data_IF_123901904646
#
_entry.id   IF_123901904646
#
_cell.length_a   1.000
_cell.length_b   1.000
_cell.length_c   1.000
_cell.angle_alpha   90.00
_cell.angle_beta   90.00
_cell.angle_gamma   90.00
#
_symmetry.space_group_name_H-M   'P 1'
#
loop_
_entity.id
_entity.type
_entity.pdbx_description
1 polymer ?
#
# COMPACT_ATOMS: atom_id res chain seq x y z
N UNK A 1 -9.08 -15.78 -47.72
CA UNK A 1 -10.27 -16.05 -46.44
C UNK A 1 -9.58 -15.07 -45.37
N UNK A 2 -10.20 -14.25 -45.35
CA UNK A 2 -10.20 -13.11 -44.06
C UNK A 2 -11.17 -13.23 -42.93
N UNK A 3 -10.86 -13.28 -42.02
CA UNK A 3 -11.99 -13.08 -40.91
C UNK A 3 -11.68 -11.85 -39.73
N UNK A 4 -13.01 -11.02 -40.08
CA UNK A 4 -13.25 -9.52 -39.26
C UNK A 4 -13.80 -9.91 -38.16
N UNK A 5 -13.38 -9.72 -37.04
CA UNK A 5 -14.17 -10.03 -36.01
C UNK A 5 -14.68 -8.65 -35.62
N UNK A 6 -15.83 -8.13 -35.34
CA UNK A 6 -16.58 -7.07 -34.76
C UNK A 6 -16.81 -6.95 -33.57
N UNK A 7 -15.64 -5.87 -32.75
CA UNK A 7 -16.02 -5.56 -30.95
C UNK A 7 -17.06 -4.30 -30.87
N UNK A 8 -18.33 -5.13 -30.28
CA UNK A 8 -19.29 -3.76 -29.88
C UNK A 8 -19.11 -3.24 -29.00
N UNK A 9 -19.18 -1.94 -28.38
CA UNK A 9 -19.00 -1.31 -27.47
C UNK A 9 -20.66 -1.09 -26.87
N UNK A 10 -20.14 -1.96 -25.29
CA UNK A 10 -21.38 -1.36 -24.32
C UNK A 10 -21.14 -0.37 -23.68
N UNK A 11 -22.41 0.67 -23.52
CA UNK A 11 -22.23 1.31 -22.75
C UNK A 11 -22.97 1.56 -21.32
N UNK A 12 -22.16 0.92 -20.17
CA UNK A 12 -23.37 0.94 -18.87
C UNK A 12 -23.67 2.16 -18.22
N UNK A 13 -24.68 2.59 -18.58
CA UNK A 13 -25.57 3.64 -17.90
C UNK A 13 -25.12 3.74 -16.35
N UNK A 14 -24.55 4.72 -16.08
CA UNK A 14 -24.45 4.74 -14.54
C UNK A 14 -25.71 5.58 -13.64
N UNK A 15 -26.49 4.40 -12.68
CA UNK A 15 -27.18 5.20 -12.05
C UNK A 15 -27.11 5.70 -10.39
N UNK A 16 -27.25 7.52 -10.85
CA UNK A 16 -27.35 8.11 -9.50
C UNK A 16 -28.03 8.16 -8.37
N UNK A 17 -28.40 7.34 -7.44
CA UNK A 17 -29.30 7.47 -6.07
C UNK A 17 -29.45 8.18 -5.72
N UNK A 18 -29.62 9.89 -6.07
CA UNK A 18 -29.72 10.72 -4.90
C UNK A 18 -30.90 10.70 -3.53
N UNK A 19 -30.07 10.71 -2.05
CA UNK A 19 -31.22 10.97 -0.91
C UNK A 19 -31.16 12.08 -1.13
N UNK A 20 -32.26 13.04 -1.56
CA UNK A 20 -33.35 14.35 -1.55
C UNK A 20 -33.16 14.51 0.46
N UNK A 21 -32.46 15.54 0.51
CA UNK A 21 -32.79 16.27 2.07
C UNK A 21 -33.19 17.50 1.64
N UNK A 22 -34.67 17.61 1.77
CA UNK A 22 -35.19 19.24 1.67
C UNK A 22 -35.15 19.90 2.69
N UNK A 23 -34.24 21.36 2.64
CA UNK A 23 -34.44 21.76 3.77
C UNK A 23 -35.29 23.30 3.33
N UNK A 24 -35.98 23.59 4.72
CA UNK A 24 -37.17 24.45 5.01
C UNK A 24 -36.67 26.18 4.50
N UNK A 25 -36.93 26.62 3.81
CA UNK A 25 -36.58 27.97 3.95
C UNK A 25 -37.79 29.09 5.00
N UNK A 26 -37.68 30.01 5.80
CA UNK A 26 -38.25 30.60 6.41
C UNK A 26 -37.43 31.80 6.72
N UNK A 27 -38.27 32.85 6.42
CA UNK A 27 -37.79 34.32 6.48
C UNK A 27 -37.83 35.23 7.63
N UNK A 28 -37.23 36.10 8.37
CA UNK A 28 -37.43 37.06 8.46
C UNK A 28 -36.39 37.93 9.93
N UNK A 29 -36.04 39.33 9.68
CA UNK A 29 -35.70 40.36 10.35
C UNK A 29 -35.29 40.57 11.79
N UNK A 30 -34.42 41.59 11.74
CA UNK A 30 -34.08 42.33 12.98
C UNK A 30 -32.07 42.59 12.83
N UNK A 31 -32.20 43.23 12.79
CA UNK A 31 -31.86 44.56 13.41
C UNK A 31 -30.89 45.04 14.68
N UNK A 32 -29.71 45.84 14.51
CA UNK A 32 -29.40 46.65 15.75
C UNK A 32 -28.37 46.23 17.16
N UNK A 33 -27.31 46.81 17.06
CA UNK A 33 -26.50 47.68 18.46
C UNK A 33 -26.35 46.57 19.31
N UNK A 34 -24.97 46.15 19.87
CA UNK A 34 -24.38 46.67 21.27
C UNK A 34 -23.49 46.44 21.17
N UNK A 35 -22.64 47.28 21.18
CA UNK A 35 -21.21 47.55 22.13
C UNK A 35 -21.07 46.54 23.40
N UNK A 36 -20.08 45.84 24.07
CA UNK A 36 -20.29 45.52 25.44
C UNK A 36 -18.89 44.70 25.55
N UNK A 37 -17.61 45.31 25.82
CA UNK A 37 -16.20 45.26 26.45
C UNK A 37 -16.59 44.66 27.79
N UNK A 38 -16.26 42.97 27.79
CA UNK A 38 -15.82 42.45 29.04
C UNK A 38 -14.45 41.56 28.84
N UNK A 39 -13.68 41.51 30.00
CA UNK A 39 -12.67 41.23 30.39
C UNK A 39 -12.00 39.41 30.25
N UNK A 40 -11.38 39.43 29.57
CA UNK A 40 -10.84 37.96 29.66
C UNK A 40 -10.92 37.46 31.06
N UNK A 41 -11.70 36.47 31.55
CA UNK A 41 -11.19 35.67 33.02
C UNK A 41 -10.72 34.35 32.47
N UNK A 42 -9.37 34.04 33.27
CA UNK A 42 -8.70 32.39 33.18
C UNK A 42 -10.14 31.64 33.31
N UNK A 43 -10.04 30.68 32.34
CA UNK A 43 -10.87 29.86 32.80
C UNK A 43 -10.72 28.41 31.93
N UNK A 44 -10.12 27.60 33.20
CA UNK A 44 -9.99 26.22 33.19
C UNK A 44 -10.82 25.18 32.10
N UNK A 45 -9.03 24.79 31.13
CA UNK A 45 -9.56 23.11 30.53
C UNK A 45 -11.18 22.37 30.31
N UNK A 46 -10.67 23.29 29.01
CA UNK A 46 -11.86 22.06 28.41
C UNK A 46 -11.28 21.17 27.68
N UNK A 47 -10.50 20.13 27.94
CA UNK A 47 -10.43 18.43 27.70
C UNK A 47 -11.57 18.39 28.01
N UNK A 48 -12.59 17.46 27.56
CA UNK A 48 -13.27 16.65 27.64
C UNK A 48 -12.05 15.03 28.44
N UNK A 49 -12.82 14.73 29.46
CA UNK A 49 -11.71 13.32 30.07
C UNK A 49 -11.85 12.24 28.83
N UNK A 50 -10.90 11.63 28.59
CA UNK A 50 -10.72 10.43 27.74
C UNK A 50 -12.01 9.88 28.15
N UNK A 51 -12.55 9.19 26.89
CA UNK A 51 -13.67 8.44 27.32
C UNK A 51 -12.92 7.18 27.73
N UNK A 52 -13.80 6.39 28.79
CA UNK A 52 -13.55 5.21 29.18
C UNK A 52 -13.02 3.77 28.22
N UNK A 53 -11.90 3.42 28.32
CA UNK A 53 -11.38 2.10 27.56
C UNK A 53 -12.34 1.33 27.88
N UNK A 54 -13.36 1.01 26.47
CA UNK A 54 -14.42 0.28 26.37
C UNK A 54 -13.39 -1.05 26.13
N UNK A 55 -13.53 -1.94 27.59
CA UNK A 55 -12.87 -3.23 27.37
C UNK A 55 -13.71 -4.20 26.80
N UNK A 56 -13.71 -4.31 25.15
CA UNK A 56 -14.23 -5.56 24.52
C UNK A 56 -13.95 -6.88 25.18
N UNK A 57 -14.23 -7.03 25.86
CA UNK A 57 -13.88 -8.55 26.12
C UNK A 57 -14.38 -9.57 25.31
N UNK A 58 -13.51 -9.57 23.87
CA UNK A 58 -13.35 -10.63 23.12
C UNK A 58 -13.48 -11.94 23.76
N UNK A 59 -14.42 -12.92 23.27
CA UNK A 59 -14.87 -13.98 23.64
C UNK A 59 -13.54 -14.90 23.79
N UNK A 60 -13.30 -15.12 25.08
CA UNK A 60 -11.62 -16.09 25.12
C UNK A 60 -12.04 -16.99 23.98
N UNK A 61 -11.46 -16.76 22.58
CA UNK A 61 -10.77 -18.08 21.32
C UNK A 61 -9.53 -19.03 22.20
N UNK A 62 -10.19 -19.84 23.23
CA UNK A 62 -9.58 -20.90 23.48
C UNK A 62 -9.47 -21.68 22.01
N UNK A 63 -8.89 -21.32 21.26
CA UNK A 63 -8.31 -21.87 20.07
C UNK A 63 -8.66 -23.62 20.60
N UNK A 64 -9.43 -24.15 20.00
CA UNK A 64 -9.78 -25.64 20.47
C UNK A 64 -8.32 -26.55 20.04
N UNK A 65 -8.11 -27.00 21.23
CA UNK A 65 -6.89 -28.31 21.53
C UNK A 65 -6.23 -28.26 19.86
N UNK A 66 -5.02 -28.01 19.86
CA UNK A 66 -4.12 -28.28 18.93
C UNK A 66 -4.51 -29.42 18.69
N UNK A 67 -4.69 -29.44 17.59
CA UNK A 67 -4.00 -31.45 16.55
C UNK A 67 -3.56 -31.03 15.77
N UNK A 68 -2.32 -31.44 16.51
CA UNK A 68 -1.03 -32.07 16.04
C UNK A 68 -1.45 -32.76 14.76
N UNK A 69 -1.12 -31.71 13.72
CA UNK A 69 -2.07 -31.98 12.20
C UNK A 69 -0.57 -32.47 11.69
N UNK A 70 -0.52 -33.84 11.23
CA UNK A 70 0.45 -34.68 11.06
C UNK A 70 1.10 -34.24 9.33
N UNK A 71 0.99 -33.02 8.95
CA UNK A 71 1.32 -32.59 7.91
C UNK A 71 2.19 -32.95 7.30
N UNK A 72 2.92 -34.31 6.92
CA UNK A 72 3.95 -34.51 5.73
C UNK A 72 4.20 -33.30 4.62
N UNK A 73 5.26 -32.67 4.77
CA UNK A 73 5.04 -31.47 3.65
C UNK A 73 5.49 -32.76 2.58
N UNK A 74 4.33 -32.35 0.99
CA UNK A 74 4.84 -32.47 -0.32
C UNK A 74 5.97 -32.13 -0.72
N UNK A 75 6.66 -33.12 -1.57
CA UNK A 75 7.65 -32.55 -2.04
C UNK A 75 7.69 -31.04 -3.06
N UNK A 76 6.54 -30.51 -3.34
CA UNK A 76 6.07 -28.97 -3.54
C UNK A 76 6.21 -28.24 -2.44
N UNK A 77 5.94 -28.53 -1.07
CA UNK A 77 5.96 -27.56 0.31
C UNK A 77 7.34 -27.57 0.57
N UNK A 78 8.34 -27.45 0.19
CA UNK A 78 9.44 -26.98 0.34
C UNK A 78 10.59 -26.26 -0.50
N UNK A 79 11.74 -25.90 -0.22
CA UNK A 79 13.06 -25.45 -0.70
C UNK A 79 12.34 -23.60 -0.25
N UNK A 80 12.63 -22.75 -1.72
CA UNK A 80 11.97 -21.77 -1.89
C UNK A 80 10.90 -21.46 -2.59
N UNK A 81 10.73 -20.16 -2.09
CA UNK A 81 9.23 -19.95 -2.95
C UNK A 81 8.63 -20.30 -4.47
N UNK A 82 7.41 -20.79 -4.81
CA UNK A 82 7.09 -21.00 -6.08
C UNK A 82 6.04 -21.51 -6.27
N UNK A 83 5.22 -21.06 -7.23
CA UNK A 83 3.88 -21.46 -7.81
C UNK A 83 4.40 -22.59 -9.19
N UNK A 84 2.89 -23.28 -8.61
CA UNK A 84 2.80 -24.35 -9.65
C UNK A 84 1.21 -24.13 -10.42
N UNK A 85 1.50 -23.49 -11.81
CA UNK A 85 0.16 -22.78 -12.59
C UNK A 85 0.28 -23.97 -14.03
N UNK A 86 -0.95 -24.91 -14.42
CA UNK A 86 -1.13 -25.37 -15.01
C UNK A 86 -0.07 -26.30 -15.94
N UNK A 87 0.29 -26.84 -14.36
CA UNK A 87 1.33 -27.98 -14.43
C UNK A 87 2.95 -27.41 -14.78
N UNK A 88 3.38 -25.84 -14.87
CA UNK A 88 4.48 -25.15 -15.17
C UNK A 88 4.80 -24.77 -13.24
N UNK A 89 6.40 -25.25 -12.90
CA UNK A 89 6.43 -24.64 -11.63
C UNK A 89 7.27 -23.50 -12.02
N UNK A 90 7.39 -22.54 -11.14
CA UNK A 90 8.30 -21.42 -11.17
C UNK A 90 8.31 -20.80 -10.14
N UNK A 91 10.01 -20.24 -9.91
CA UNK A 91 9.87 -19.15 -9.07
C UNK A 91 10.05 -17.56 -9.11
N UNK A 92 9.18 -17.15 -8.46
CA UNK A 92 9.01 -15.52 -8.28
C UNK A 92 9.62 -14.70 -7.18
N UNK A 93 9.98 -13.65 -7.57
CA UNK A 93 10.12 -12.45 -6.58
C UNK A 93 8.66 -12.34 -5.20
N UNK A 94 8.90 -12.52 -4.32
CA UNK A 94 7.70 -11.88 -3.48
C UNK A 94 8.04 -10.28 -3.24
N UNK A 95 6.89 -10.00 -2.70
CA UNK A 95 6.46 -8.23 -2.38
C UNK A 95 5.50 -8.63 -1.06
N UNK A 96 5.48 -7.97 -0.02
CA UNK A 96 4.08 -8.12 0.72
C UNK A 96 3.25 -6.96 1.45
N UNK A 97 2.27 -6.84 1.73
CA UNK A 97 1.81 -5.24 2.68
C UNK A 97 0.93 -6.05 3.75
N UNK A 98 0.38 -5.26 4.39
CA UNK A 98 0.06 -5.25 5.93
C UNK A 98 -0.91 -4.96 5.12
N UNK A 99 -2.48 -5.30 5.82
CA UNK A 99 -4.08 -5.43 5.56
C UNK A 99 -4.79 -5.15 7.25
N UNK A 100 -4.73 -3.83 7.05
CA UNK A 100 -5.51 -2.90 8.38
C UNK A 100 -7.05 -2.40 7.98
N UNK A 101 -7.48 -3.23 8.42
CA UNK A 101 -9.03 -2.74 8.44
C UNK A 101 -9.72 -2.29 9.94
N UNK A 102 -10.73 -1.88 10.35
CA UNK A 102 -11.47 -1.06 11.31
C UNK A 102 -11.91 -2.88 12.66
N UNK A 103 -12.28 -3.76 11.06
CA UNK A 103 -12.94 -5.01 11.25
C UNK A 103 -11.83 -6.13 11.50
N UNK A 104 -10.50 -5.97 11.06
CA UNK A 104 -9.84 -7.36 10.36
C UNK A 104 -8.35 -6.69 10.34
N UNK A 105 -7.33 -7.89 10.89
CA UNK A 105 -5.95 -7.65 10.44
C UNK A 105 -5.98 -8.43 8.93
N UNK A 106 -4.64 -8.70 8.53
CA UNK A 106 -4.29 -9.63 7.48
C UNK A 106 -2.53 -9.03 7.21
N UNK A 107 -2.85 -9.60 5.95
CA UNK A 107 -1.70 -9.27 5.02
C UNK A 107 -1.46 -9.83 3.43
N UNK A 108 -1.26 -9.24 2.47
CA UNK A 108 -0.97 -9.55 1.09
C UNK A 108 0.33 -10.21 0.98
N UNK A 109 0.21 -11.06 0.00
CA UNK A 109 1.26 -11.87 -0.54
C UNK A 109 1.58 -11.93 -2.14
N UNK A 110 2.39 -11.27 -2.85
CA UNK A 110 2.30 -11.00 -4.03
C UNK A 110 3.23 -11.51 -4.72
N UNK A 111 3.11 -12.62 -5.89
CA UNK A 111 4.00 -13.18 -6.80
C UNK A 111 4.36 -12.19 -7.88
N UNK A 112 5.49 -11.86 -8.28
CA UNK A 112 5.37 -11.43 -9.78
C UNK A 112 6.23 -12.06 -10.33
N UNK A 113 4.88 -12.76 -11.19
CA UNK A 113 4.85 -13.69 -12.16
C UNK A 113 4.30 -13.19 -13.30
N UNK A 114 4.01 -12.05 -13.77
CA UNK A 114 3.73 -11.38 -14.87
C UNK A 114 4.61 -11.79 -15.94
N UNK A 115 5.49 -11.53 -16.47
CA UNK A 115 6.36 -11.52 -17.13
C UNK A 115 6.69 -13.08 -18.11
N UNK A 116 6.34 -14.42 -16.84
CA UNK A 116 5.94 -15.74 -17.06
C UNK A 116 4.47 -15.88 -17.35
N UNK A 117 3.70 -15.51 -16.80
CA UNK A 117 2.40 -15.21 -16.81
C UNK A 117 1.16 -14.57 -16.94
N UNK A 118 1.63 -13.64 -17.83
CA UNK A 118 0.98 -12.47 -17.71
C UNK A 118 0.31 -11.42 -16.75
N UNK A 119 0.32 -12.01 -15.67
CA UNK A 119 -0.06 -11.03 -13.97
C UNK A 119 0.83 -12.07 -13.15
N UNK A 120 0.34 -11.07 -12.24
CA UNK A 120 0.82 -11.01 -10.60
C UNK A 120 -0.21 -11.84 -10.13
N UNK A 121 0.64 -12.97 -9.39
CA UNK A 121 -0.65 -13.85 -8.23
C UNK A 121 -0.48 -13.01 -7.20
N UNK A 122 -1.56 -12.74 -6.45
CA UNK A 122 -1.92 -12.12 -5.03
C UNK A 122 -2.40 -13.23 -4.02
N UNK A 123 -1.93 -13.49 -3.12
CA UNK A 123 -2.45 -14.39 -1.84
C UNK A 123 -2.73 -12.95 -0.45
N UNK A 124 -4.04 -13.44 -0.68
CA UNK A 124 -4.73 -12.40 0.61
C UNK A 124 -5.15 -13.29 2.05
N UNK A 125 -4.41 -13.24 3.12
CA UNK A 125 -5.01 -12.99 4.22
C UNK A 125 -5.49 -12.63 4.89
N UNK A 126 -6.73 -12.55 5.57
CA UNK A 126 -7.66 -11.94 6.57
C UNK A 126 -7.69 -12.79 7.89
N UNK A 127 -8.26 -11.74 8.81
CA UNK A 127 -8.19 -12.23 10.12
C UNK A 127 -9.03 -11.34 10.87
N UNK A 128 -10.36 -11.71 11.38
CA UNK A 128 -11.30 -11.03 12.23
C UNK A 128 -10.98 -10.59 13.34
N UNK A 129 -9.89 -10.77 13.51
CA UNK A 129 -9.19 -10.53 14.91
C UNK A 129 -7.62 -10.07 14.81
N UNK A 130 -6.88 -9.25 15.61
CA UNK A 130 -5.06 -9.88 15.53
C UNK A 130 -4.50 -10.78 14.68
N UNK A 131 -3.89 -11.26 14.18
CA UNK A 131 -3.32 -11.96 13.15
C UNK A 131 -2.73 -12.89 14.73
N UNK A 132 -2.90 -13.86 14.58
CA UNK A 132 -2.76 -14.89 15.49
C UNK A 132 -1.37 -16.07 15.26
N UNK A 133 -0.55 -15.95 16.22
CA UNK A 133 0.29 -16.84 16.14
C UNK A 133 0.82 -18.22 16.43
N UNK A 134 0.71 -19.21 15.80
CA UNK A 134 0.96 -20.54 14.99
C UNK A 134 0.56 -21.11 13.60
N UNK A 135 0.44 -22.04 13.52
CA UNK A 135 0.13 -23.59 12.97
C UNK A 135 -1.74 -23.31 12.37
N UNK A 136 -1.52 -23.41 11.18
CA UNK A 136 -2.89 -23.26 11.13
C UNK A 136 -3.25 -24.37 9.39
N UNK A 137 -4.79 -24.64 9.47
CA UNK A 137 -5.04 -25.82 7.98
C UNK A 137 -6.38 -24.96 7.83
N UNK A 138 -5.89 -24.62 6.56
CA UNK A 138 -7.13 -23.60 5.89
C UNK A 138 -7.97 -24.66 4.48
N UNK A 139 -9.38 -24.35 4.86
CA UNK A 139 -10.19 -24.75 3.91
C UNK A 139 -11.09 -25.38 4.43
N UNK A 140 -10.99 -26.20 6.01
CA UNK A 140 -11.64 -27.60 6.60
C UNK A 140 -12.50 -26.99 7.45
N UNK A 141 -13.05 -25.76 8.33
CA UNK A 141 -13.55 -24.84 9.25
C UNK A 141 -13.87 -23.88 8.65
N UNK A 142 -15.16 -23.09 9.18
CA UNK A 142 -15.41 -21.55 9.25
C UNK A 142 -14.32 -21.25 10.28
N UNK A 143 -13.16 -20.93 9.96
CA UNK A 143 -12.29 -20.27 11.10
C UNK A 143 -12.81 -19.05 10.91
N UNK A 144 -12.10 -17.94 11.57
CA UNK A 144 -12.13 -16.80 11.54
C UNK A 144 -11.07 -16.02 10.67
N UNK A 145 -10.28 -17.24 10.06
CA UNK A 145 -8.96 -16.64 8.79
C UNK A 145 -9.73 -17.23 7.61
N UNK A 146 -9.51 -16.07 6.80
CA UNK A 146 -9.51 -16.18 5.12
C UNK A 146 -8.27 -16.09 4.27
N UNK A 147 -8.43 -17.26 3.29
CA UNK A 147 -7.29 -16.85 2.50
C UNK A 147 -7.97 -17.26 0.68
N UNK A 148 -7.38 -15.74 0.27
CA UNK A 148 -7.64 -16.00 -0.85
C UNK A 148 -6.40 -15.68 -1.40
N UNK A 149 -6.65 -16.60 -3.50
CA UNK A 149 -5.69 -16.25 -4.41
C UNK A 149 -6.20 -15.37 -5.45
N UNK A 150 -5.87 -14.64 -5.76
CA UNK A 150 -6.71 -13.76 -6.95
C UNK A 150 -5.53 -13.64 -7.88
N UNK A 151 -5.42 -12.67 -9.68
CA UNK A 151 -4.98 -11.99 -9.96
C UNK A 151 -4.69 -10.81 -9.38
N UNK A 152 -3.65 -10.21 -9.20
CA UNK A 152 -3.42 -8.75 -8.52
C UNK A 152 -4.19 -7.73 -9.19
N UNK A 153 -5.25 -7.03 -8.20
CA UNK A 153 -5.66 -5.99 -8.91
C UNK A 153 -6.65 -6.54 -9.20
N UNK A 154 -7.09 -7.47 -8.98
CA UNK A 154 -8.42 -7.83 -9.06
C UNK A 154 -9.70 -8.58 -8.35
N UNK A 155 -9.61 -7.87 -7.96
CA UNK A 155 -10.83 -8.01 -6.72
C UNK A 155 -11.79 -8.92 -7.19
N UNK A 156 -12.70 -9.48 -7.90
CA UNK A 156 -13.52 -10.10 -8.52
C UNK A 156 -13.02 -11.43 -9.33
N UNK A 157 -11.43 -11.98 -9.02
CA UNK A 157 -11.52 -13.31 -9.89
C UNK A 157 -10.09 -13.98 -8.78
N UNK A 158 -10.65 -13.63 -7.57
CA UNK A 158 -9.97 -14.30 -6.05
C UNK A 158 -10.83 -15.60 -6.07
N UNK A 159 -10.13 -17.06 -5.53
CA UNK A 159 -10.86 -18.17 -5.02
C UNK A 159 -10.37 -18.39 -3.71
N UNK A 160 -10.49 -18.67 -2.97
CA UNK A 160 -10.34 -19.71 -1.61
C UNK A 160 -8.96 -20.52 -1.91
N UNK A 161 -8.32 -20.76 -1.31
CA UNK A 161 -7.48 -21.36 -0.98
C UNK A 161 -7.69 -22.41 0.31
N UNK A 162 -6.67 -23.76 0.22
CA UNK A 162 -6.65 -24.47 0.88
C UNK A 162 -5.06 -24.88 1.31
N UNK A 163 -5.05 -25.33 2.76
CA UNK A 163 -3.92 -26.17 2.90
C UNK A 163 -3.04 -25.47 4.29
N UNK A 164 -1.87 -25.25 4.22
CA UNK A 164 -0.95 -24.94 5.86
C UNK A 164 -0.97 -23.17 5.73
N UNK A 165 -0.80 -22.27 6.63
CA UNK A 165 -0.35 -21.46 6.84
C UNK A 165 0.69 -21.46 8.65
N UNK A 166 1.64 -21.11 8.48
CA UNK A 166 2.54 -20.52 9.80
C UNK A 166 2.49 -19.11 9.73
N UNK A 167 2.15 -18.83 10.80
CA UNK A 167 2.39 -17.29 11.60
C UNK A 167 2.80 -17.05 12.59
N UNK A 168 4.53 -16.48 12.81
CA UNK A 168 5.09 -16.08 13.70
C UNK A 168 5.35 -14.45 13.60
N UNK A 169 4.49 -14.42 14.64
CA UNK A 169 4.36 -12.51 15.08
C UNK A 169 5.36 -12.29 16.59
N UNK A 170 6.49 -11.64 16.34
CA UNK A 170 6.87 -10.90 17.38
C UNK A 170 6.82 -9.73 17.53
N UNK A 171 6.04 -8.98 17.94
CA UNK A 171 6.42 -7.48 18.35
C UNK A 171 7.65 -6.54 18.99
N UNK A 172 8.56 -6.13 18.53
CA UNK A 172 8.07 -5.39 17.59
C UNK A 172 8.60 -5.76 15.84
N UNK A 173 9.16 -7.27 15.54
CA UNK A 173 9.15 -7.06 14.62
C UNK A 173 8.23 -7.94 13.71
N UNK A 174 8.80 -8.04 12.45
CA UNK A 174 7.84 -8.26 11.57
C UNK A 174 7.36 -9.61 11.41
N UNK A 175 6.34 -9.65 11.29
CA UNK A 175 5.09 -10.33 10.95
C UNK A 175 6.09 -11.54 9.99
N UNK A 176 6.33 -13.20 10.10
CA UNK A 176 6.50 -14.17 9.77
C UNK A 176 5.48 -14.49 8.93
N UNK A 177 5.32 -14.58 7.82
CA UNK A 177 4.15 -15.95 7.23
C UNK A 177 5.02 -16.62 6.24
N UNK A 178 4.45 -18.01 6.40
CA UNK A 178 4.78 -19.27 5.47
C UNK A 178 3.45 -20.26 5.44
N UNK A 179 3.84 -20.54 3.79
CA UNK A 179 2.31 -21.30 3.51
C UNK A 179 2.63 -22.25 2.81
N UNK A 180 1.73 -23.55 2.40
CA UNK A 180 1.43 -24.09 1.04
C UNK A 180 0.33 -24.04 0.98
N UNK A 181 -0.30 -23.47 -0.21
CA UNK A 181 -1.57 -23.54 -0.20
C UNK A 181 -2.03 -24.17 -2.08
N UNK A 182 -2.99 -24.24 -2.12
CA UNK A 182 -3.91 -24.89 -2.93
C UNK A 182 -5.37 -24.14 -3.79
N UNK A 183 -5.27 -23.80 -4.83
CA UNK A 183 -6.72 -23.73 -4.86
C UNK A 183 -7.67 -24.62 -5.81
N UNK A 184 -9.00 -24.59 -5.70
CA UNK A 184 -9.62 -25.62 -6.74
C UNK A 184 -10.06 -25.50 -7.76
N UNK A 185 -9.96 -26.67 -8.69
CA UNK A 185 -9.38 -27.23 -10.50
C UNK A 185 -10.55 -26.06 -11.17
N UNK A 186 -11.81 -25.69 -10.53
CA UNK A 186 -12.93 -25.32 -10.96
C UNK A 186 -12.99 -23.61 -11.05
N UNK A 187 -11.94 -23.10 -10.78
CA UNK A 187 -11.72 -21.54 -10.07
C UNK A 187 -11.03 -21.37 -11.20
N UNK A 188 -11.35 -19.59 -12.00
CA UNK A 188 -10.38 -19.09 -12.76
C UNK A 188 -8.26 -19.22 -12.75
N UNK A 189 -8.27 -19.78 -11.94
CA UNK A 189 -7.26 -19.90 -11.40
C UNK A 189 -6.34 -21.83 -11.64
N UNK A 190 -7.42 -22.55 -11.85
CA UNK A 190 -7.38 -24.01 -11.95
C UNK A 190 -6.38 -24.42 -10.41
N UNK A 191 -6.17 -25.54 -10.64
CA UNK A 191 -5.57 -26.41 -9.67
C UNK A 191 -3.77 -25.88 -9.16
N UNK A 192 -3.97 -24.64 -9.01
CA UNK A 192 -2.67 -24.04 -8.55
C UNK A 192 -2.40 -23.84 -7.12
N UNK A 193 -1.18 -24.50 -6.95
CA UNK A 193 -0.58 -24.53 -6.23
C UNK A 193 0.50 -23.23 -5.37
N UNK A 194 1.15 -23.00 -4.36
CA UNK A 194 1.91 -22.13 -3.99
C UNK A 194 2.02 -22.18 -2.48
N UNK A 195 3.78 -22.16 -2.87
CA UNK A 195 4.64 -22.54 -1.53
C UNK A 195 5.32 -20.51 -1.20
N UNK A 196 5.49 -20.71 0.14
CA UNK A 196 6.35 -19.87 0.71
C UNK A 196 6.68 -20.15 1.94
N UNK A 197 8.14 -20.15 2.15
CA UNK A 197 8.66 -20.87 2.93
C UNK A 197 8.45 -19.98 4.63
N UNK A 198 8.97 -18.57 4.08
CA UNK A 198 8.68 -17.55 5.19
C UNK A 198 8.75 -16.60 4.38
N UNK A 199 8.21 -15.22 4.58
CA UNK A 199 7.88 -14.09 3.88
C UNK A 199 7.83 -12.89 5.18
N UNK A 200 8.45 -11.70 5.70
CA UNK A 200 8.24 -10.88 6.28
C UNK A 200 7.24 -9.81 5.62
N UNK A 201 6.52 -9.52 6.60
CA UNK A 201 5.47 -8.62 6.60
C UNK A 201 5.76 -7.44 7.47
N UNK A 202 6.19 -6.21 6.71
CA UNK A 202 6.52 -5.03 7.42
C UNK A 202 5.40 -4.41 8.59
N UNK A 203 5.88 -4.60 9.91
CA UNK A 203 4.77 -4.15 10.40
C UNK A 203 4.73 -2.18 10.60
N UNK A 204 3.52 -1.18 11.28
CA UNK A 204 3.45 -0.39 11.08
C UNK A 204 4.52 0.60 11.36
N UNK A 205 5.55 0.70 12.11
CA UNK A 205 5.99 1.68 12.55
C UNK A 205 7.34 1.52 11.70
N UNK A 206 7.27 0.21 10.92
CA UNK A 206 8.26 0.37 9.39
C UNK A 206 8.17 1.55 8.57
N UNK A 207 7.26 2.49 8.56
CA UNK A 207 6.35 3.21 7.94
C UNK A 207 7.80 4.57 7.42
N UNK A 208 8.90 4.70 8.36
CA UNK A 208 10.07 5.82 8.23
C UNK A 208 11.47 5.04 7.46
N UNK A 209 10.97 3.51 6.86
CA UNK A 209 12.38 3.14 6.26
C UNK A 209 12.35 3.44 4.82
N UNK A 210 11.36 3.94 4.66
CA UNK A 210 11.31 4.96 3.21
C UNK A 210 10.08 5.78 2.85
N UNK A 211 10.81 7.32 2.71
CA UNK A 211 9.47 8.66 2.60
C UNK A 211 9.80 9.38 1.43
N UNK A 212 8.88 10.08 1.43
CA UNK A 212 9.15 10.92 0.45
C UNK A 212 8.24 12.20 1.10
N UNK A 213 9.10 13.21 1.06
CA UNK A 213 8.68 14.58 1.71
C UNK A 213 9.19 15.83 0.86
N UNK A 214 8.05 16.69 1.29
CA UNK A 214 8.03 17.82 0.39
C UNK A 214 8.52 18.44 1.45
N UNK A 215 9.33 19.92 1.02
CA UNK A 215 9.79 20.87 1.41
C UNK A 215 9.03 21.59 2.66
N UNK A 216 9.17 22.17 3.71
CA UNK A 216 8.53 22.99 4.87
C UNK A 216 7.64 24.41 3.69
N UNK A 217 8.86 25.13 2.94
CA UNK A 217 8.83 26.11 2.50
C UNK A 217 8.00 26.33 1.01
N UNK A 218 7.15 25.99 0.83
CA UNK A 218 6.61 25.73 -0.63
C UNK A 218 6.81 26.80 -1.71
N UNK A 219 7.70 27.72 -1.10
CA UNK A 219 8.37 28.82 -2.14
C UNK A 219 9.26 28.16 -2.92
N UNK A 220 10.12 27.55 -1.85
CA UNK A 220 11.16 27.24 -2.84
C UNK A 220 10.73 25.89 -4.42
N UNK A 221 11.43 26.30 -5.19
CA UNK A 221 11.25 25.43 -6.42
C UNK A 221 12.71 24.45 -6.14
N UNK A 222 12.41 23.23 -7.36
CA UNK A 222 12.93 22.37 -7.56
C UNK A 222 14.49 22.49 -7.92
N UNK A 223 14.30 23.67 -8.71
CA UNK A 223 15.50 24.34 -8.72
C UNK A 223 16.37 24.80 -8.10
N UNK A 224 15.61 25.37 -7.15
CA UNK A 224 16.72 26.39 -6.15
C UNK A 224 16.83 24.89 -5.15
N UNK A 225 16.18 24.13 -4.40
CA UNK A 225 16.18 23.60 -3.47
C UNK A 225 18.15 22.72 -3.97
N UNK A 226 18.22 22.26 -5.45
CA UNK A 226 19.24 21.54 -5.71
C UNK A 226 20.14 22.14 -5.43
N UNK A 227 20.42 23.57 -5.47
CA UNK A 227 21.79 24.18 -5.09
C UNK A 227 21.81 24.20 -3.88
N UNK A 228 21.08 23.78 -3.10
CA UNK A 228 21.42 23.99 -1.52
C UNK A 228 21.87 22.69 -1.00
N UNK A 229 22.91 22.23 0.09
CA UNK A 229 22.89 21.19 0.77
C UNK A 229 21.95 20.55 1.29
N UNK A 230 21.25 18.86 1.18
CA UNK A 230 20.31 18.35 1.50
C UNK A 230 19.83 18.72 2.62
N UNK A 231 21.32 18.66 3.80
CA UNK A 231 21.21 18.49 5.31
C UNK A 231 20.55 19.95 5.45
N UNK A 232 20.64 20.98 4.81
CA UNK A 232 20.03 22.47 5.16
C UNK A 232 18.43 22.64 4.84
N UNK A 233 17.65 21.54 3.84
CA UNK A 233 16.10 21.78 3.57
C UNK A 233 15.74 21.76 4.77
N UNK A 234 14.50 22.05 4.80
CA UNK A 234 13.54 21.82 5.73
C UNK A 234 12.25 20.80 5.18
N UNK A 235 12.35 19.88 6.30
CA UNK A 235 11.31 18.78 5.31
C UNK A 235 9.82 19.15 5.99
N UNK A 236 9.15 18.62 5.17
CA UNK A 236 7.14 18.76 5.77
C UNK A 236 7.08 18.05 7.21
N UNK A 237 6.54 18.61 8.23
CA UNK A 237 6.30 17.97 9.29
C UNK A 237 5.61 16.34 8.83
N UNK A 238 5.07 15.76 7.84
CA UNK A 238 4.09 15.05 7.17
C UNK A 238 5.17 14.44 6.02
N UNK A 239 5.39 12.97 5.95
CA UNK A 239 5.80 12.49 4.31
C UNK A 239 4.78 12.48 3.24
N UNK A 240 4.53 12.66 2.20
CA UNK A 240 3.60 12.48 1.48
C UNK A 240 3.55 11.18 0.80
N UNK A 241 4.55 10.40 1.26
CA UNK A 241 4.52 8.61 0.75
C UNK A 241 5.13 8.12 1.87
N UNK A 242 5.32 6.79 2.23
CA UNK A 242 5.71 6.49 3.05
C UNK A 242 5.70 4.93 2.90
N UNK A 243 6.74 4.16 3.49
CA UNK A 243 6.86 2.59 3.03
C UNK A 243 5.19 1.89 3.09
N UNK A 244 4.43 2.79 4.12
CA UNK A 244 3.17 1.42 4.15
C UNK A 244 2.07 1.89 2.93
N UNK A 245 2.68 3.28 2.26
CA UNK A 245 1.78 3.68 1.40
C UNK A 245 1.80 2.88 -0.28
N UNK A 246 3.16 2.23 0.12
CA UNK A 246 3.45 1.08 -1.15
C UNK A 246 3.04 -0.15 -0.93
N UNK A 247 2.15 -0.85 -2.15
CA UNK A 247 2.26 -2.18 -2.26
C UNK A 247 3.76 -2.86 -2.84
N UNK A 248 4.33 -1.72 -3.79
CA UNK A 248 5.59 -2.63 -3.78
C UNK A 248 6.53 -1.09 -4.89
N UNK A 249 7.94 -1.63 -4.82
CA UNK A 249 8.44 -0.78 -5.91
C UNK A 249 9.21 -1.62 -7.02
N UNK A 250 9.41 -1.02 -7.99
CA UNK A 250 9.37 -1.86 -8.90
C UNK A 250 10.85 -1.68 -9.58
N UNK A 251 12.37 -2.29 -9.63
CA UNK A 251 13.60 -1.52 -9.49
C UNK A 251 14.21 -1.55 -10.70
N UNK A 252 13.36 -2.21 -11.37
CA UNK A 252 14.30 -2.11 -12.87
C UNK A 252 13.13 -0.56 -13.77
N UNK A 253 12.48 -0.13 -13.14
CA UNK A 253 11.60 1.30 -14.05
C UNK A 253 11.87 2.11 -12.94
N UNK A 254 12.20 2.05 -11.51
CA UNK A 254 11.81 2.72 -10.69
C UNK A 254 10.06 3.21 -10.13
N UNK A 255 9.01 2.47 -10.41
CA UNK A 255 7.25 2.57 -10.55
C UNK A 255 7.37 2.03 -8.96
N UNK A 256 6.37 3.05 -8.30
CA UNK A 256 5.92 2.64 -7.07
C UNK A 256 4.87 2.33 -7.16
N UNK A 257 4.27 1.31 -6.87
CA UNK A 257 2.89 1.08 -7.08
C UNK A 257 1.84 1.25 -5.59
N UNK A 258 0.95 1.55 -5.41
CA UNK A 258 0.02 1.98 -4.24
C UNK A 258 -0.42 0.67 -3.40
N UNK A 259 -0.78 0.73 -2.50
CA UNK A 259 -1.35 0.13 -1.26
C UNK A 259 -2.65 0.47 -1.61
N UNK A 260 -3.73 -0.22 -1.46
CA UNK A 260 -4.95 -0.54 -1.53
C UNK A 260 -6.09 0.77 -0.89
N UNK A 261 -5.02 1.17 -0.04
CA UNK A 261 -5.66 2.53 0.64
C UNK A 261 -4.85 3.77 0.06
N UNK A 262 -4.05 3.86 -0.49
CA UNK A 262 -3.58 4.72 -1.30
C UNK A 262 -3.93 4.56 -2.88
N UNK A 263 -4.13 6.35 -3.25
CA UNK A 263 -4.54 6.61 -4.53
C UNK A 263 -3.64 7.71 -5.34
N UNK A 264 -3.43 8.07 -6.31
CA UNK A 264 -2.63 8.80 -7.09
C UNK A 264 -3.21 10.10 -7.05
N UNK A 265 -5.09 10.10 -7.02
CA UNK A 265 -5.85 10.93 -6.88
C UNK A 265 -5.86 11.73 -5.29
N UNK A 266 -5.29 10.97 -4.35
CA UNK A 266 -5.09 11.24 -2.83
C UNK A 266 -3.54 11.98 -3.02
N UNK A 267 -2.74 11.61 -3.43
CA UNK A 267 -1.25 12.11 -3.33
C UNK A 267 -1.48 13.59 -4.19
N UNK A 268 -2.19 13.68 -5.20
CA UNK A 268 -2.46 15.02 -6.02
C UNK A 268 -3.11 16.14 -5.46
N UNK A 269 -3.82 15.53 -4.64
CA UNK A 269 -4.74 16.26 -3.81
C UNK A 269 -3.91 17.14 -2.66
N UNK A 270 -2.84 16.44 -2.11
CA UNK A 270 -1.69 16.55 -1.51
C UNK A 270 -0.62 17.50 -1.77
N UNK A 271 -0.45 17.92 -3.08
CA UNK A 271 0.29 18.49 -3.70
C UNK A 271 0.24 20.02 -3.67
N UNK A 272 1.13 21.20 -3.10
CA UNK A 272 0.82 22.47 -3.57
C UNK A 272 1.10 22.68 -5.39
N UNK A 273 0.80 23.54 -5.51
CA UNK A 273 0.73 24.00 -7.08
C UNK A 273 1.94 23.91 -7.71
N UNK A 274 2.00 22.81 -8.68
CA UNK A 274 3.57 22.59 -9.45
C UNK A 274 3.56 23.50 -10.22
N UNK A 275 5.06 23.98 -9.90
CA UNK A 275 5.16 25.55 -10.45
C UNK A 275 6.14 25.11 -11.16
N UNK A 276 6.32 25.95 -12.45
CA UNK A 276 7.20 25.83 -13.74
C UNK A 276 8.60 25.40 -13.98
N UNK A 277 9.22 25.45 -12.66
CA UNK A 277 10.30 25.02 -11.74
C UNK A 277 10.37 23.65 -11.29
N UNK A 278 9.10 23.38 -11.16
CA UNK A 278 8.82 22.17 -10.30
C UNK A 278 8.50 22.28 -9.09
N UNK A 279 8.24 21.57 -8.10
CA UNK A 279 7.91 21.45 -6.74
C UNK A 279 9.30 20.39 -5.91
N UNK A 280 9.61 20.58 -4.95
CA UNK A 280 10.83 20.04 -4.74
C UNK A 280 10.44 18.56 -3.81
N UNK A 281 10.91 17.39 -3.90
CA UNK A 281 10.54 16.38 -2.78
C UNK A 281 12.59 15.78 -2.20
N UNK A 282 12.19 15.73 -1.33
CA UNK A 282 12.85 15.05 -0.35
C UNK A 282 12.68 13.04 -0.53
N UNK A 283 13.59 12.27 -0.58
CA UNK A 283 13.53 10.82 -0.42
C UNK A 283 14.62 10.61 0.67
N UNK A 284 14.05 9.80 1.87
CA UNK A 284 14.64 9.63 3.03
C UNK A 284 14.60 7.88 2.91
N UNK A 285 15.43 7.27 3.37
CA UNK A 285 16.21 5.79 3.79
C UNK A 285 16.18 5.52 5.12
N UNK A 286 15.69 4.59 5.86
CA UNK A 286 15.61 4.99 7.44
C UNK A 286 16.34 5.90 7.71
N UNK A 287 15.32 6.98 7.96
CA UNK A 287 15.61 8.26 8.25
C UNK A 287 16.83 9.65 8.06
N UNK A 288 17.42 8.35 6.94
CA UNK A 288 18.81 9.49 5.94
C UNK A 288 18.38 10.10 4.58
N UNK A 289 18.52 11.33 4.21
CA UNK A 289 18.34 12.04 3.61
C UNK A 289 19.39 11.47 2.85
N UNK A 290 18.40 11.15 1.29
CA UNK A 290 19.34 10.35 -0.40
C UNK A 290 19.15 11.38 -1.05
N UNK A 291 18.35 12.39 -1.70
CA UNK A 291 18.26 12.88 -2.45
C UNK A 291 17.17 13.47 -2.75
N UNK A 292 17.37 14.98 -3.29
CA UNK A 292 16.28 15.63 -3.74
C UNK A 292 15.85 15.34 -5.51
N UNK A 293 14.39 15.47 -5.34
CA UNK A 293 13.69 15.41 -6.88
C UNK A 293 12.92 16.60 -6.77
N UNK A 294 12.09 16.39 -8.11
CA UNK A 294 10.71 17.06 -8.24
C UNK A 294 9.89 16.81 -8.94
N UNK A 295 8.28 17.35 -8.48
CA UNK A 295 7.39 16.51 -9.21
C UNK A 295 7.31 17.92 -10.10
N UNK A 296 6.88 17.61 -11.53
CA UNK A 296 7.01 17.93 -12.69
C UNK A 296 5.49 17.90 -13.35
N UNK A 297 5.41 19.38 -13.87
CA UNK A 297 3.99 19.15 -15.34
C UNK A 297 4.54 19.12 -16.72
N UNK A 298 3.73 18.76 -17.35
CA UNK A 298 3.99 18.52 -19.23
C UNK A 298 4.49 20.23 -19.77
N UNK A 299 3.81 21.28 -19.01
CA UNK A 299 3.69 22.12 -19.42
C UNK A 299 5.36 22.89 -18.69
N UNK A 300 6.17 22.50 -18.05
CA UNK A 300 7.47 22.79 -17.77
C UNK A 300 8.36 23.05 -19.53
N UNK A 301 8.85 24.07 -19.10
CA UNK A 301 9.64 24.44 -20.08
C UNK A 301 11.77 24.30 -19.46
N UNK A 302 11.38 23.64 -18.30
CA UNK A 302 12.83 23.58 -17.62
C UNK A 302 12.66 21.98 -17.28
N UNK A 303 13.58 21.92 -17.77
CA UNK A 303 14.46 20.21 -17.47
C UNK A 303 15.35 20.35 -15.84
N UNK A 304 14.74 19.65 -15.12
CA UNK A 304 15.22 19.40 -13.99
C UNK A 304 16.80 18.05 -14.20
N UNK A 305 17.69 18.65 -13.36
CA UNK A 305 18.76 17.99 -13.42
C UNK A 305 18.77 17.24 -12.14
N UNK A 306 17.94 16.18 -11.79
CA UNK A 306 17.31 15.57 -10.94
C UNK A 306 16.27 14.43 -10.98
N UNK A 307 15.71 13.48 -10.04
CA UNK A 307 14.71 12.47 -10.49
C UNK A 307 13.53 13.20 -10.42
N UNK A 308 12.78 13.02 -10.84
CA UNK A 308 11.31 13.62 -11.32
C UNK A 308 10.27 12.64 -11.00
N UNK A 309 8.91 13.06 -10.27
CA UNK A 309 7.40 12.25 -11.28
C UNK A 309 6.96 13.72 -11.85
N UNK A 310 6.19 13.11 -13.09
CA UNK A 310 5.41 13.42 -13.72
C UNK A 310 3.94 13.45 -13.13
N UNK A 311 3.49 14.97 -12.77
CA UNK A 311 1.94 14.45 -12.36
C UNK A 311 1.15 13.95 -13.23
N UNK A 312 1.21 14.50 -14.41
CA UNK A 312 0.35 14.03 -15.61
C UNK A 312 0.65 12.68 -15.89
N UNK A 313 1.69 11.91 -15.66
CA UNK A 313 2.45 10.61 -16.41
C UNK A 313 1.47 9.14 -14.87
N UNK A 314 1.23 10.19 -13.87
CA UNK A 314 0.79 9.00 -12.69
C UNK A 314 -0.12 8.61 -12.80
N UNK A 315 -0.76 7.12 -12.40
CA UNK A 315 -1.65 6.03 -13.20
C UNK A 315 -2.73 6.21 -11.39
N UNK A 316 -3.42 5.67 -11.69
CA UNK A 316 -4.15 4.61 -10.69
C UNK A 316 -3.51 4.05 -9.91
N UNK A 317 -2.66 2.91 -10.76
CA UNK A 317 -1.94 1.97 -9.99
C UNK A 317 -0.54 2.84 -9.05
N UNK A 318 0.03 4.15 -9.18
CA UNK A 318 1.10 4.18 -8.56
C UNK A 318 1.69 5.77 -9.62
N UNK A 319 3.28 5.56 -9.73
CA UNK A 319 3.77 6.80 -10.42
C UNK A 319 5.64 6.23 -10.28
N UNK A 320 6.09 6.76 -11.13
CA UNK A 320 6.94 6.38 -11.74
C UNK A 320 8.11 7.52 -11.35
N UNK A 321 8.92 7.43 -10.71
CA UNK A 321 10.08 8.43 -10.66
C UNK A 321 11.13 8.31 -11.62
N UNK A 322 10.92 8.99 -12.52
CA UNK A 322 12.05 9.44 -13.81
C UNK A 322 13.45 9.41 -13.37
N UNK A 323 14.62 9.22 -14.19
CA UNK A 323 16.12 9.32 -13.29
C UNK A 323 16.86 11.13 -14.39
N UNK A 324 17.52 11.59 -13.40
CA UNK A 324 18.10 12.81 -14.20
C UNK A 324 18.41 12.22 -15.24
N UNK A 325 18.47 13.30 -16.27
CA UNK A 325 18.75 13.32 -17.66
C UNK A 325 20.46 13.29 -17.77
N UNK A 326 21.17 13.93 -16.74
CA UNK A 326 22.58 13.46 -16.64
C UNK A 326 23.20 13.30 -15.39
N UNK A 327 24.36 12.87 -15.03
CA UNK A 327 25.19 12.39 -13.86
C UNK A 327 24.47 10.77 -13.42
N UNK A 328 25.01 10.22 -12.39
CA UNK A 328 24.91 9.23 -11.25
C UNK A 328 23.12 9.04 -11.03
N UNK A 329 22.64 8.15 -11.40
CA UNK A 329 21.27 7.63 -11.01
C UNK A 329 20.64 7.62 -9.27
N UNK A 330 20.62 8.58 -8.70
CA UNK A 330 20.75 8.38 -6.95
C UNK A 330 19.17 7.28 -6.36
N UNK A 331 18.17 6.93 -7.42
CA UNK A 331 17.45 6.17 -7.45
C UNK A 331 17.60 5.09 -7.13
N UNK A 332 19.02 4.24 -7.54
CA UNK A 332 19.50 3.25 -7.31
C UNK A 332 20.19 3.02 -6.19
N UNK A 333 20.56 4.47 -5.01
CA UNK A 333 21.25 3.86 -3.72
C UNK A 333 21.02 2.90 -3.15
N UNK A 334 22.13 1.98 -2.71
CA UNK A 334 21.87 1.16 -2.32
C UNK A 334 21.23 1.09 -0.73
N UNK A 335 20.64 2.50 0.12
CA UNK A 335 19.90 2.68 1.12
C UNK A 335 18.41 2.46 0.91
N UNK A 336 18.05 3.47 -0.23
CA UNK A 336 16.86 2.79 -0.61
C UNK A 336 16.82 1.32 -1.07
N UNK A 337 17.23 0.70 -2.01
CA UNK A 337 16.96 -0.78 -1.77
C UNK A 337 17.16 -1.46 -1.37
N UNK A 338 17.98 -1.28 -0.05
CA UNK A 338 18.19 -2.41 1.14
C UNK A 338 16.50 -1.84 2.32
N UNK A 339 16.49 -0.62 2.23
CA UNK A 339 15.06 -0.70 3.02
C UNK A 339 13.60 -1.16 2.48
N UNK A 340 13.63 -1.18 1.33
CA UNK A 340 13.03 -1.71 0.41
C UNK A 340 12.59 -2.77 0.15
N UNK A 341 13.93 -3.39 -0.29
CA UNK A 341 14.04 -4.94 0.25
C UNK A 341 14.05 -5.93 1.56
N UNK A 342 14.39 -5.36 2.64
CA UNK A 342 14.42 -5.52 3.75
C UNK A 342 12.77 -5.67 4.08
N UNK A 343 11.96 -4.73 3.90
CA UNK A 343 10.90 -4.68 4.24
C UNK A 343 9.86 -5.44 3.27
N UNK A 344 10.54 -6.08 2.49
CA UNK A 344 9.55 -6.94 1.16
C UNK A 344 9.02 -6.48 0.60
N UNK A 345 9.26 -4.95 -0.13
CA UNK A 345 8.76 -4.15 -0.85
C UNK A 345 9.14 -3.97 -1.81
N UNK A 346 10.47 -4.36 -2.54
CA UNK A 346 11.08 -4.39 -3.50
C UNK A 346 10.71 -5.52 -4.62
N UNK A 347 10.25 -5.27 -5.55
CA UNK A 347 10.36 -6.11 -6.65
C UNK A 347 11.33 -5.93 -7.85
N UNK A 348 12.01 -6.57 -8.52
CA UNK A 348 12.72 -6.72 -9.93
C UNK A 348 12.53 -6.11 -10.67
#
# INVERSE_FOLDING_TARGET
MAFVRSFALLAGLLFVAGCGGSVETGPANGSADQDGATQPGDDASLFPDAAPESSVVYPDSSIADKATIDVTPGEFCSGEAKVRFQGQTLTAPLTTSLVIMDCCDGAVVRFHTKPSLGFNIEVTLRTMAPMPTGEYVIGDEPGGMEVNVGAAGEWGSSAPAKGTLHIDKSYPDPVQLGFCLETEADTALGAMKLYVPNVLVAPYDWEKRFQIYLLEDPAISADDALQMPIDSLKLSFQPIVTLMSLAWYEQSTHSAYWDSWYSTDWLISQLPKVGVHGLPFVVEADGQRIYVGGFMTMISSVMLNAPTIMVESMTKEGFTIAPPPSGPDPRSDPRILQALSESTKLAP
#
